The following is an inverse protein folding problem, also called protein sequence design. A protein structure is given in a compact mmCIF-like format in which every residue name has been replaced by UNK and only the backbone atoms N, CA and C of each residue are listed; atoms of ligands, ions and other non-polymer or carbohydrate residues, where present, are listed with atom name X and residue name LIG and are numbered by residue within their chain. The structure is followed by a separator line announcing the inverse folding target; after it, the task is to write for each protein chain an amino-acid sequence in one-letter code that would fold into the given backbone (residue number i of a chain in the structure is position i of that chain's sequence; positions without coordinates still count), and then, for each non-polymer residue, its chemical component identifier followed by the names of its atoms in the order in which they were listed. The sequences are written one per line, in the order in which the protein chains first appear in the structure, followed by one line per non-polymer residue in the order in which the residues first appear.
data_IF_279595456087
#
_entry.id   IF_279595456087
#
_cell.length_a   1.000
_cell.length_b   1.000
_cell.length_c   1.000
_cell.angle_alpha   90.00
_cell.angle_beta   90.00
_cell.angle_gamma   90.00
#
_symmetry.space_group_name_H-M   'P 1'
#
loop_
_entity.id
_entity.type
_entity.pdbx_description
1 polymer ?
#
# COMPACT_ATOMS: atom_id res chain seq x y z
N UNK A 1 -1.15 0.52 -22.72
CA UNK A 1 -0.88 -0.84 -22.36
C UNK A 1 0.31 -0.99 -21.56
N UNK A 2 0.39 -1.57 -20.26
CA UNK A 2 1.21 -1.09 -19.24
C UNK A 2 1.68 0.30 -19.26
N UNK A 3 0.95 1.17 -18.82
CA UNK A 3 0.65 2.68 -18.35
C UNK A 3 2.11 3.66 -19.25
N UNK A 4 2.60 4.00 -18.98
CA UNK A 4 3.16 5.16 -19.72
C UNK A 4 4.72 4.63 -20.75
N UNK A 5 5.33 3.37 -20.03
CA UNK A 5 6.18 2.18 -20.74
C UNK A 5 5.02 2.06 -22.00
N UNK A 6 3.87 1.61 -21.64
CA UNK A 6 3.50 1.12 -23.16
C UNK A 6 3.65 2.19 -24.34
N UNK A 7 2.88 3.89 -23.93
CA UNK A 7 2.80 4.73 -24.77
C UNK A 7 4.69 5.24 -25.14
N UNK A 8 5.79 4.88 -24.34
CA UNK A 8 6.93 5.06 -24.87
C UNK A 8 7.52 3.87 -25.49
N UNK A 9 6.77 3.04 -25.88
CA UNK A 9 7.18 1.97 -27.16
C UNK A 9 7.19 2.19 -28.36
N UNK A 10 7.45 1.50 -29.28
CA UNK A 10 7.15 1.76 -30.80
C UNK A 10 7.20 0.29 -31.44
N UNK A 11 6.15 0.44 -32.38
CA UNK A 11 4.94 1.25 -31.53
C UNK A 11 4.01 1.34 -30.39
N UNK A 12 3.51 2.45 -30.16
CA UNK A 12 3.38 2.25 -28.87
C UNK A 12 1.89 1.45 -28.61
N UNK A 13 2.11 0.90 -27.78
CA UNK A 13 0.77 -0.04 -26.92
C UNK A 13 -0.41 0.41 -26.25
N UNK A 14 -1.15 1.01 -27.26
CA UNK A 14 -2.37 1.64 -27.09
C UNK A 14 -4.07 1.00 -27.19
N UNK A 15 -4.83 0.88 -26.78
CA UNK A 15 -6.19 0.29 -27.39
C UNK A 15 -7.32 1.55 -27.21
N UNK A 16 -7.87 1.68 -27.95
CA UNK A 16 -9.36 2.52 -27.55
C UNK A 16 -10.54 1.93 -26.83
N UNK A 17 -10.75 2.45 -26.19
CA UNK A 17 -12.04 1.73 -25.20
C UNK A 17 -13.07 2.53 -25.58
N UNK A 18 -14.10 1.49 -24.81
CA UNK A 18 -15.46 1.75 -25.86
C UNK A 18 -16.47 0.96 -24.91
N UNK A 19 -17.74 0.93 -25.04
CA UNK A 19 -19.07 0.37 -24.04
C UNK A 19 -18.73 -1.45 -23.71
N UNK A 20 -18.42 -2.06 -25.09
CA UNK A 20 -18.14 -3.11 -24.62
C UNK A 20 -16.83 -3.16 -24.22
N UNK A 21 -15.68 -3.04 -24.20
CA UNK A 21 -14.39 -2.94 -23.86
C UNK A 21 -14.54 -2.69 -22.60
N UNK A 22 -15.35 -2.11 -21.92
CA UNK A 22 -15.58 -1.54 -20.68
C UNK A 22 -16.54 -2.30 -19.96
N UNK A 23 -17.62 -2.67 -20.29
CA UNK A 23 -18.86 -3.81 -20.34
C UNK A 23 -18.46 -4.73 -18.98
N UNK A 24 -19.26 -4.69 -17.33
CA UNK A 24 -18.88 -5.26 -16.65
C UNK A 24 -17.25 -5.39 -16.14
N UNK A 25 -16.63 -4.97 -16.05
CA UNK A 25 -15.00 -4.86 -15.38
C UNK A 25 -14.86 -4.05 -14.35
N UNK A 26 -16.12 -3.44 -13.65
CA UNK A 26 -16.22 -3.02 -12.41
C UNK A 26 -16.07 -3.87 -11.27
N UNK A 27 -16.13 -5.36 -11.56
CA UNK A 27 -16.61 -6.48 -10.56
C UNK A 27 -15.21 -7.12 -10.73
N UNK A 28 -14.28 -6.96 -11.63
CA UNK A 28 -12.83 -7.08 -12.15
C UNK A 28 -11.71 -6.71 -10.97
N UNK A 29 -11.04 -7.43 -10.19
CA UNK A 29 -9.94 -6.96 -9.92
C UNK A 29 -8.47 -7.23 -11.08
N UNK A 30 -7.57 -6.06 -10.54
CA UNK A 30 -6.25 -6.09 -11.44
C UNK A 30 -7.05 -4.91 -12.26
N UNK A 31 -6.11 -4.41 -13.64
CA UNK A 31 -6.18 -3.56 -14.65
C UNK A 31 -6.46 -4.11 -15.88
N UNK A 32 -7.28 -3.76 -16.93
CA UNK A 32 -7.26 -4.29 -17.95
C UNK A 32 -6.02 -3.86 -18.74
N UNK A 33 -5.74 -2.11 -18.09
CA UNK A 33 -4.88 -1.72 -19.24
C UNK A 33 -3.74 -2.12 -18.94
N UNK A 34 -3.33 -3.10 -17.68
CA UNK A 34 -2.11 -3.61 -17.24
C UNK A 34 -1.20 -2.53 -16.85
N UNK A 35 -0.14 -2.35 -15.90
CA UNK A 35 0.96 -1.39 -15.14
C UNK A 35 2.07 -2.11 -15.06
N UNK A 36 2.99 -1.55 -14.74
CA UNK A 36 4.51 -1.22 -14.50
C UNK A 36 5.01 -0.48 -13.59
N UNK A 37 6.02 -0.91 -12.57
CA UNK A 37 7.01 -0.47 -11.80
C UNK A 37 8.09 -0.33 -12.07
N UNK A 38 8.82 -0.52 -13.48
CA UNK A 38 9.89 -0.38 -14.36
C UNK A 38 10.15 0.29 -15.19
N UNK A 39 8.98 1.40 -15.29
CA UNK A 39 9.56 2.85 -16.41
C UNK A 39 9.01 3.96 -15.51
N UNK A 40 9.68 4.26 -14.58
CA UNK A 40 9.85 5.69 -13.90
C UNK A 40 10.38 6.81 -15.01
N UNK A 41 9.47 7.59 -15.79
CA UNK A 41 10.33 8.47 -16.93
C UNK A 41 11.23 9.46 -16.35
N UNK A 42 10.67 9.65 -14.34
CA UNK A 42 11.77 10.82 -14.24
C UNK A 42 13.18 10.42 -13.65
N UNK A 43 13.53 8.88 -13.48
CA UNK A 43 14.37 8.20 -13.65
C UNK A 43 14.24 7.12 -14.44
N UNK A 44 14.80 7.35 -15.63
CA UNK A 44 14.46 6.38 -16.71
C UNK A 44 15.47 5.45 -16.53
N UNK A 45 15.97 4.10 -16.18
CA UNK A 45 16.97 3.20 -16.55
C UNK A 45 17.31 3.03 -17.85
N UNK A 46 18.95 3.65 -18.17
CA UNK A 46 19.31 3.20 -19.66
C UNK A 46 20.68 2.52 -19.16
N UNK A 47 20.65 1.43 -19.91
CA UNK A 47 22.13 0.79 -20.17
C UNK A 47 23.25 1.57 -21.35
N UNK A 48 24.34 1.45 -20.36
CA UNK A 48 25.53 1.70 -21.52
C UNK A 48 26.08 0.52 -22.28
N UNK A 49 27.08 0.70 -23.21
CA UNK A 49 27.12 -0.11 -23.95
C UNK A 49 28.16 -1.23 -22.74
N UNK A 50 28.69 -0.48 -22.12
CA UNK A 50 29.30 -1.77 -20.88
C UNK A 50 28.60 -2.30 -19.89
N UNK A 51 26.87 -2.23 -20.44
CA UNK A 51 26.21 -2.90 -18.83
C UNK A 51 25.61 -2.38 -17.62
N UNK A 52 26.21 -0.98 -17.41
CA UNK A 52 25.81 -0.46 -16.59
C UNK A 52 24.79 0.39 -16.58
N UNK A 53 23.92 0.93 -15.66
CA UNK A 53 22.76 1.58 -15.65
C UNK A 53 23.09 3.14 -15.11
N UNK A 54 22.06 4.05 -15.91
CA UNK A 54 21.77 5.30 -15.54
C UNK A 54 20.59 5.45 -15.57
N UNK A 55 20.91 6.80 -14.92
CA UNK A 55 18.89 7.20 -14.73
C UNK A 55 18.61 8.78 -15.36
N UNK A 56 17.93 8.72 -16.60
CA UNK A 56 17.46 9.51 -17.56
C UNK A 56 16.55 10.43 -17.04
N UNK A 57 16.19 11.10 -17.29
CA UNK A 57 14.64 12.23 -17.03
C UNK A 57 14.32 12.31 -18.27
N UNK A 58 12.95 11.57 -18.99
CA UNK A 58 12.51 11.51 -20.16
C UNK A 58 11.29 11.86 -19.92
N UNK A 59 10.46 12.62 -19.21
CA UNK A 59 9.56 13.22 -18.82
C UNK A 59 8.95 13.87 -20.50
N UNK A 60 9.75 15.08 -20.88
CA UNK A 60 9.77 16.03 -21.84
C UNK A 60 9.53 14.76 -23.49
N UNK A 61 10.03 14.27 -23.64
CA UNK A 61 10.10 13.16 -24.31
C UNK A 61 8.44 12.50 -24.75
N UNK A 62 8.65 12.17 -23.24
CA UNK A 62 6.90 11.48 -23.03
C UNK A 62 6.15 12.28 -23.14
N UNK A 63 5.64 13.70 -22.68
CA UNK A 63 4.77 14.66 -22.43
C UNK A 63 4.56 14.82 -24.56
N UNK A 64 5.70 15.01 -25.34
CA UNK A 64 6.15 15.30 -26.59
C UNK A 64 5.28 14.34 -27.37
N UNK A 65 5.67 13.17 -27.21
CA UNK A 65 5.03 11.65 -27.49
C UNK A 65 3.56 11.67 -27.49
N UNK A 66 2.54 11.95 -26.44
CA UNK A 66 1.73 11.83 -25.88
C UNK A 66 0.87 13.32 -26.93
N UNK A 67 1.37 13.83 -27.06
CA UNK A 67 0.73 15.39 -27.45
C UNK A 67 1.00 14.97 -28.91
N UNK A 68 2.12 14.65 -29.62
CA UNK A 68 2.28 14.03 -30.81
C UNK A 68 1.01 12.70 -31.07
N UNK A 69 0.39 12.09 -30.78
CA UNK A 69 -0.92 10.75 -30.81
C UNK A 69 -1.90 11.48 -30.88
N UNK A 70 -1.96 12.82 -30.20
CA UNK A 70 -3.65 13.73 -30.42
C UNK A 70 -4.27 13.34 -29.59
N UNK A 71 -4.07 13.16 -28.24
CA UNK A 71 -4.76 13.14 -27.47
C UNK A 71 -4.92 14.63 -26.35
N UNK A 72 -6.22 14.78 -26.07
CA UNK A 72 -6.35 16.41 -25.74
C UNK A 72 -5.86 16.18 -23.72
N UNK A 73 -6.21 15.16 -23.34
CA UNK A 73 -6.29 15.28 -21.76
C UNK A 73 -5.73 13.75 -21.46
N UNK A 74 -5.27 13.20 -20.57
CA UNK A 74 -4.21 12.61 -19.64
C UNK A 74 -5.30 12.31 -18.46
N UNK A 75 -5.68 11.20 -18.17
CA UNK A 75 -6.18 10.45 -16.63
C UNK A 75 -5.36 9.92 -15.97
N UNK A 76 -4.05 9.75 -14.98
CA UNK A 76 -3.35 9.36 -14.68
C UNK A 76 -4.19 8.61 -13.09
N UNK A 77 -3.88 7.00 -13.41
CA UNK A 77 -4.97 6.29 -12.26
C UNK A 77 -3.38 5.96 -11.26
N UNK A 78 -3.27 6.13 -10.58
CA UNK A 78 -1.91 5.79 -9.65
C UNK A 78 -1.58 5.99 -8.24
N UNK A 79 -1.31 5.44 -7.26
CA UNK A 79 -0.35 5.85 -6.29
C UNK A 79 0.84 7.13 -6.02
N UNK A 80 1.15 7.42 -5.06
CA UNK A 80 2.32 8.40 -4.51
C UNK A 80 3.56 8.50 -6.16
N UNK A 81 4.11 7.31 -6.55
CA UNK A 81 4.82 7.84 -8.17
C UNK A 81 4.07 7.94 -8.98
N UNK A 82 3.27 7.68 -9.20
CA UNK A 82 2.50 7.85 -10.26
C UNK A 82 1.96 8.97 -10.43
N UNK A 83 1.66 10.33 -9.07
CA UNK A 83 1.05 11.74 -8.96
C UNK A 83 2.08 12.46 -9.58
N UNK A 84 3.96 11.82 -8.80
CA UNK A 84 4.88 13.04 -9.23
C UNK A 84 5.20 12.74 -10.41
N UNK A 85 4.95 11.44 -10.97
CA UNK A 85 4.80 11.70 -12.70
C UNK A 85 3.72 12.19 -13.40
N UNK A 86 2.68 12.12 -12.67
CA UNK A 86 1.65 13.06 -12.96
C UNK A 86 1.83 15.00 -13.25
N UNK A 87 2.84 15.55 -12.10
CA UNK A 87 3.18 16.34 -11.60
C UNK A 87 3.96 16.56 -12.97
N UNK A 88 5.19 16.07 -12.53
CA UNK A 88 6.54 16.49 -13.59
C UNK A 88 5.48 16.60 -15.32
N UNK A 89 4.73 15.74 -15.75
CA UNK A 89 4.31 16.07 -17.04
C UNK A 89 3.70 17.47 -17.33
N UNK A 90 2.65 17.33 -16.24
CA UNK A 90 1.85 18.93 -16.05
C UNK A 90 2.97 20.17 -16.33
N UNK A 91 4.20 20.10 -15.56
CA UNK A 91 5.32 20.95 -15.70
C UNK A 91 5.67 21.17 -17.29
N UNK A 92 5.72 19.74 -17.76
CA UNK A 92 5.81 19.68 -19.10
C UNK A 92 4.97 20.43 -20.14
N UNK A 93 4.05 21.18 -19.53
CA UNK A 93 2.64 21.72 -20.41
C UNK A 93 1.42 20.39 -20.96
N UNK A 94 1.27 18.60 -20.28
CA UNK A 94 0.48 17.78 -20.61
C UNK A 94 -0.76 18.46 -19.89
N UNK A 95 -1.63 18.17 -20.88
CA UNK A 95 -2.86 18.21 -19.48
C UNK A 95 -3.32 17.11 -19.24
N UNK A 96 -3.22 16.87 -17.55
CA UNK A 96 -3.07 15.91 -16.76
C UNK A 96 -3.99 15.96 -15.43
N UNK A 97 -4.83 14.71 -15.55
CA UNK A 97 -5.52 14.86 -14.22
C UNK A 97 -5.46 13.80 -13.53
N UNK A 98 -4.47 13.67 -12.41
CA UNK A 98 -4.64 12.51 -10.94
C UNK A 98 -5.76 11.86 -10.45
N UNK A 99 -5.45 10.60 -10.42
CA UNK A 99 -6.97 9.68 -9.65
C UNK A 99 -6.01 8.93 -8.72
N UNK A 100 -6.49 8.67 -7.51
CA UNK A 100 -5.67 8.52 -6.24
C UNK A 100 -5.66 6.74 -6.31
N UNK A 101 -5.15 6.21 -6.53
CA UNK A 101 -5.19 4.36 -6.19
C UNK A 101 -3.87 3.97 -6.18
N UNK A 102 -4.36 3.56 -4.56
CA UNK A 102 -3.13 2.67 -3.78
C UNK A 102 -3.85 1.78 -2.88
N UNK A 103 -3.18 0.43 -2.41
CA UNK A 103 -4.09 -0.26 -1.37
C UNK A 103 -3.52 0.09 -0.01
N UNK A 104 -2.26 0.64 0.05
CA UNK A 104 -1.55 1.39 1.26
C UNK A 104 -2.40 2.44 1.82
N UNK A 105 -3.28 3.45 1.32
CA UNK A 105 -4.05 4.56 1.86
C UNK A 105 -2.82 5.52 2.22
N UNK A 106 -1.68 5.65 1.35
CA UNK A 106 -0.82 6.49 1.90
C UNK A 106 -0.25 7.74 0.78
N UNK A 107 -1.38 7.95 0.18
CA UNK A 107 -1.52 9.46 -0.56
C UNK A 107 -2.07 10.46 0.20
N UNK A 108 -1.56 11.55 0.25
CA UNK A 108 -2.04 12.82 0.73
C UNK A 108 -3.31 13.57 0.02
N UNK A 109 -3.68 14.28 1.21
CA UNK A 109 -4.86 15.03 0.20
C UNK A 109 -6.22 14.81 -0.13
N UNK A 110 -6.17 12.85 0.35
CA UNK A 110 -7.63 12.51 0.19
C UNK A 110 -7.76 11.43 1.55
N UNK A 111 -9.17 11.47 1.87
CA UNK A 111 -9.47 10.74 3.27
C UNK A 111 -8.93 9.15 3.13
N UNK A 112 -9.52 8.85 1.51
CA UNK A 112 -9.13 7.44 1.41
C UNK A 112 -9.00 7.52 0.03
N UNK A 113 -8.18 6.31 -0.51
CA UNK A 113 -7.80 5.72 -2.03
C UNK A 113 -8.81 3.96 -2.18
N UNK A 114 -9.11 4.32 -3.45
CA UNK A 114 -9.77 2.93 -3.46
C UNK A 114 -8.74 1.71 -3.90
N UNK A 115 -9.38 0.60 -3.02
CA UNK A 115 -8.77 -0.90 -3.24
C UNK A 115 -8.30 -0.64 -1.93
N UNK A 116 -8.27 0.33 -1.03
CA UNK A 116 -8.13 -0.34 0.40
C UNK A 116 -8.76 -1.10 1.15
N UNK A 117 -9.91 -0.50 0.91
CA UNK A 117 -10.91 -1.36 1.88
C UNK A 117 -10.90 -2.91 1.69
N UNK A 118 -10.69 -3.05 -0.23
CA UNK A 118 -10.74 -4.07 -0.43
C UNK A 118 -9.79 -5.02 0.31
N UNK A 119 -8.62 -4.43 0.15
CA UNK A 119 -7.33 -5.16 0.59
C UNK A 119 -7.65 -5.48 2.63
N UNK A 120 -8.42 -4.42 3.20
CA UNK A 120 -8.20 -4.99 4.66
C UNK A 120 -9.33 -5.65 4.84
N UNK A 121 -10.48 -6.07 3.84
CA UNK A 121 -11.63 -6.74 3.84
C UNK A 121 -11.10 -8.34 4.03
N UNK A 122 -9.60 -8.34 2.54
CA UNK A 122 -8.75 -9.55 2.15
C UNK A 122 -8.16 -10.20 3.59
N UNK A 123 -7.29 -8.75 4.23
CA UNK A 123 -6.93 -9.00 4.91
C UNK A 123 -7.29 -9.52 6.40
N UNK A 124 -8.42 -9.04 6.78
CA UNK A 124 -9.37 -9.56 7.62
C UNK A 124 -10.09 -10.94 7.37
N UNK A 125 -10.43 -11.41 6.49
CA UNK A 125 -11.11 -12.56 6.34
C UNK A 125 -10.17 -13.81 6.42
N UNK A 126 -8.71 -13.26 5.80
CA UNK A 126 -7.61 -14.47 6.11
C UNK A 126 -6.86 -14.25 7.91
N UNK A 127 -7.02 -13.02 8.62
CA UNK A 127 -7.15 -13.31 10.08
C UNK A 127 -7.69 -13.84 10.80
N UNK A 128 -9.55 -13.86 10.55
CA UNK A 128 -9.81 -14.39 10.95
C UNK A 128 -9.67 -16.01 10.92
N UNK A 129 -9.55 -16.89 9.83
CA UNK A 129 -9.28 -17.73 9.60
C UNK A 129 -8.10 -18.73 10.57
N UNK A 130 -7.56 -17.54 10.62
CA UNK A 130 -5.35 -17.74 11.86
C UNK A 130 -6.35 -17.77 13.01
N UNK A 131 -7.07 -16.47 13.65
CA UNK A 131 -7.93 -16.30 15.29
C UNK A 131 -8.20 -18.10 15.33
N UNK A 132 -9.12 -18.46 15.07
CA UNK A 132 -9.63 -19.74 15.55
C UNK A 132 -8.60 -20.96 15.13
N UNK A 133 -7.79 -20.90 14.19
CA UNK A 133 -6.90 -21.92 14.31
C UNK A 133 -5.73 -21.94 15.84
N UNK A 134 -5.75 -20.64 15.81
CA UNK A 134 -4.44 -19.89 17.00
C UNK A 134 -5.16 -20.22 18.74
N UNK A 135 -6.50 -20.58 18.79
CA UNK A 135 -7.38 -20.92 20.05
C UNK A 135 -7.09 -22.17 19.95
N UNK A 136 -7.69 -22.96 19.06
CA UNK A 136 -7.61 -24.56 19.28
C UNK A 136 -6.63 -24.68 19.55
N UNK A 137 -5.06 -24.72 19.03
CA UNK A 137 -3.71 -24.77 19.36
C UNK A 137 -3.18 -24.21 20.23
N UNK A 138 -3.63 -23.25 20.96
CA UNK A 138 -2.77 -22.35 21.43
C UNK A 138 -1.60 -21.83 21.33
N UNK A 139 -1.52 -21.00 20.06
CA UNK A 139 -0.66 -20.89 19.33
C UNK A 139 -0.35 -19.15 19.28
N UNK A 140 0.50 -18.41 19.02
CA UNK A 140 1.22 -17.28 18.31
C UNK A 140 0.82 -17.14 17.14
N UNK A 141 0.11 -16.64 16.65
CA UNK A 141 0.20 -16.52 15.10
C UNK A 141 0.39 -15.31 14.56
N UNK A 142 1.22 -15.08 13.83
CA UNK A 142 1.93 -13.84 13.41
C UNK A 142 1.38 -13.40 11.60
N UNK A 143 0.42 -12.37 11.61
CA UNK A 143 -0.32 -12.03 10.23
C UNK A 143 0.52 -10.97 9.67
N UNK A 144 1.56 -11.15 8.47
CA UNK A 144 2.32 -10.23 7.92
C UNK A 144 1.59 -9.60 6.81
N UNK A 145 0.99 -8.36 6.87
CA UNK A 145 0.25 -7.53 5.93
C UNK A 145 1.06 -6.43 5.01
N UNK A 146 -0.01 -6.46 3.86
CA UNK A 146 1.08 -5.36 2.89
C UNK A 146 1.15 -3.78 3.60
N UNK A 147 1.75 -2.45 3.16
CA UNK A 147 0.88 -1.37 3.82
C UNK A 147 2.39 -0.67 3.46
N UNK A 148 3.76 -0.75 3.25
CA UNK A 148 5.38 -0.27 2.79
C UNK A 148 5.34 0.53 3.83
N UNK A 149 5.33 1.74 4.04
CA UNK A 149 5.82 2.63 4.54
C UNK A 149 4.86 2.83 6.06
N UNK A 150 3.26 2.47 5.57
CA UNK A 150 2.25 3.09 5.98
C UNK A 150 1.70 1.84 7.34
N UNK A 151 1.07 1.82 8.28
CA UNK A 151 0.57 1.32 9.20
C UNK A 151 -1.38 0.79 8.95
N UNK A 152 -2.05 1.47 8.02
CA UNK A 152 -3.38 1.61 7.71
C UNK A 152 -4.21 0.20 7.94
N UNK A 153 -3.45 -0.72 6.79
CA UNK A 153 -3.93 -2.24 6.72
C UNK A 153 -3.65 -2.50 7.75
N UNK A 154 -2.42 -3.17 8.49
CA UNK A 154 -2.20 -3.50 9.48
C UNK A 154 -3.21 -3.00 10.62
N UNK A 155 -3.53 -1.70 10.97
CA UNK A 155 -3.90 -0.92 12.47
C UNK A 155 -5.77 -1.76 11.75
N UNK A 156 -6.29 -1.61 10.89
CA UNK A 156 -7.39 -1.80 10.33
C UNK A 156 -7.54 -3.49 10.36
N UNK A 157 -6.62 -4.42 10.34
CA UNK A 157 -6.98 -5.62 10.29
C UNK A 157 -6.86 -6.25 11.48
N UNK A 158 -5.98 -5.57 12.45
CA UNK A 158 -5.94 -5.83 13.88
C UNK A 158 -7.51 -5.33 14.41
N UNK A 159 -7.69 -4.10 14.33
CA UNK A 159 -9.13 -3.62 15.41
C UNK A 159 -10.46 -4.44 14.44
N UNK A 160 -10.38 -4.64 13.25
CA UNK A 160 -11.58 -5.59 12.58
C UNK A 160 -11.60 -7.25 13.17
N UNK A 161 -10.18 -8.09 12.78
CA UNK A 161 -10.14 -9.15 13.60
C UNK A 161 -9.72 -9.44 14.89
N UNK A 162 -9.83 -8.46 15.50
CA UNK A 162 -9.33 -8.64 17.76
C UNK A 162 -7.88 -8.92 17.55
N UNK A 163 -6.86 -8.59 16.85
CA UNK A 163 -5.13 -8.89 17.23
C UNK A 163 -5.12 -8.49 18.90
N UNK A 164 -4.48 -9.23 19.36
CA UNK A 164 -3.84 -8.83 20.89
C UNK A 164 -2.75 -7.86 20.75
N UNK A 165 -1.92 -8.01 19.06
CA UNK A 165 -0.54 -7.08 19.30
C UNK A 165 -0.91 -6.75 17.51
N UNK A 166 -0.52 -5.39 17.04
CA UNK A 166 -0.76 -4.56 16.10
C UNK A 166 1.01 -3.78 15.81
N UNK A 167 1.37 -4.08 14.93
CA UNK A 167 2.86 -3.77 14.18
C UNK A 167 2.77 -2.77 13.60
N UNK A 168 3.11 -1.88 13.69
CA UNK A 168 3.42 -0.74 12.60
C UNK A 168 4.55 -0.01 12.26
N UNK A 169 4.80 0.74 11.39
CA UNK A 169 5.79 1.18 10.84
C UNK A 169 6.15 2.57 11.65
N UNK A 170 5.07 3.17 12.12
CA UNK A 170 4.90 4.91 12.66
C UNK A 170 5.04 4.34 14.45
N UNK A 171 4.89 3.55 14.99
CA UNK A 171 4.97 2.81 15.98
C UNK A 171 6.06 1.63 16.29
N UNK A 172 7.50 2.22 16.54
CA UNK A 172 8.72 1.43 16.07
C UNK A 172 8.37 0.77 17.66
N UNK A 173 8.59 -0.97 17.65
CA UNK A 173 8.14 -2.37 18.97
C UNK A 173 9.55 -2.33 19.92
N UNK A 174 9.21 -2.34 20.76
CA UNK A 174 9.97 -2.78 21.82
C UNK A 174 9.48 -4.71 22.12
N UNK A 175 10.46 -5.26 21.82
CA UNK A 175 10.46 -6.85 21.75
C UNK A 175 10.05 -7.28 23.27
N UNK A 176 10.59 -6.87 24.99
CA UNK A 176 10.30 -7.48 25.34
C UNK A 176 9.02 -6.66 26.04
N UNK A 177 8.18 -6.11 25.11
CA UNK A 177 6.57 -5.61 25.61
C UNK A 177 6.30 -6.50 25.15
N UNK A 178 6.41 -7.16 23.84
CA UNK A 178 5.86 -7.66 22.84
C UNK A 178 5.84 -9.66 23.98
N UNK A 179 6.55 -10.01 24.33
CA UNK A 179 7.08 -10.77 24.85
C UNK A 179 6.17 -10.86 26.27
N UNK A 180 6.46 -10.12 27.12
CA UNK A 180 5.39 -9.70 28.14
C UNK A 180 3.77 -9.83 27.58
N UNK A 181 3.46 -9.01 26.72
CA UNK A 181 2.02 -9.08 26.45
C UNK A 181 1.88 -10.65 26.02
N UNK A 182 2.77 -11.36 25.19
CA UNK A 182 2.32 -12.67 25.20
C UNK A 182 2.32 -13.76 26.52
N UNK A 183 3.13 -13.64 26.91
CA UNK A 183 3.35 -14.05 28.69
C UNK A 183 1.88 -14.04 29.38
N UNK A 184 1.19 -12.89 28.73
CA UNK A 184 0.26 -12.56 30.14
C UNK A 184 -1.06 -13.04 29.79
N UNK A 185 -1.39 -13.64 28.28
CA UNK A 185 -2.39 -14.44 27.65
C UNK A 185 -2.06 -15.77 27.60
N UNK A 186 -1.06 -16.29 28.22
CA UNK A 186 -0.60 -17.41 28.66
C UNK A 186 -0.83 -17.96 29.85
N UNK A 187 -1.37 -18.95 30.55
CA UNK A 187 -1.83 -18.98 31.51
C UNK A 187 -1.60 -21.34 32.00
N UNK A 188 -0.36 -21.57 32.30
CA UNK A 188 -0.22 -22.66 32.67
C UNK A 188 0.07 -23.72 30.71
N UNK A 189 0.46 -22.82 30.17
CA UNK A 189 0.40 -23.16 28.69
C UNK A 189 -0.62 -23.04 27.87
N UNK A 190 -1.67 -22.77 28.45
CA UNK A 190 -3.08 -22.77 27.85
C UNK A 190 -3.24 -20.94 27.11
N UNK A 191 -3.57 -20.53 25.88
CA UNK A 191 -3.39 -19.37 25.62
C UNK A 191 -3.34 -19.17 24.05
N UNK A 192 -3.88 -17.97 23.38
CA UNK A 192 -3.43 -17.60 22.22
C UNK A 192 -3.12 -16.44 22.11
N UNK A 193 -2.17 -15.57 20.86
CA UNK A 193 -1.93 -14.44 20.58
C UNK A 193 -1.82 -14.14 19.11
N UNK A 194 -2.65 -13.63 19.04
CA UNK A 194 -2.49 -12.96 17.18
C UNK A 194 -2.13 -11.95 17.00
N UNK A 195 -0.90 -11.18 15.95
CA UNK A 195 -0.20 -10.50 15.57
C UNK A 195 -0.44 -9.89 14.25
N UNK A 196 -0.74 -9.01 13.81
CA UNK A 196 -0.85 -8.85 12.79
C UNK A 196 0.73 -7.71 12.61
N UNK A 197 1.58 -7.89 11.48
CA UNK A 197 2.29 -6.72 11.42
C UNK A 197 2.74 -6.36 9.98
N UNK A 198 2.73 -5.10 9.74
CA UNK A 198 2.84 -4.37 8.48
C UNK A 198 4.21 -4.30 8.06
N UNK A 199 4.59 -5.03 6.49
CA UNK A 199 5.60 -5.28 5.69
C UNK A 199 6.89 -4.26 6.41
N UNK A 200 6.52 -3.02 6.68
CA UNK A 200 7.62 -2.09 6.81
C UNK A 200 7.55 -1.82 8.73
N UNK A 201 6.78 -2.50 9.24
CA UNK A 201 7.23 -2.42 10.92
C UNK A 201 8.76 -2.21 11.07
N UNK A 202 9.44 -1.67 12.19
CA UNK A 202 10.52 -1.45 12.77
C UNK A 202 10.49 -1.55 14.59
N UNK A 203 11.63 -2.28 14.56
CA UNK A 203 11.75 -2.69 16.54
C UNK A 203 12.23 -1.23 16.10
N UNK A 204 12.32 -0.83 17.72
CA UNK A 204 12.81 -0.03 18.96
C UNK A 204 14.59 0.20 18.59
N UNK A 205 15.01 1.29 17.90
CA UNK A 205 16.43 0.95 18.07
C UNK A 205 16.92 1.03 19.17
N UNK A 206 18.21 -0.17 18.96
CA UNK A 206 18.95 -0.92 20.65
C UNK A 206 17.87 -1.91 21.28
N UNK A 207 16.95 -2.37 20.77
CA UNK A 207 15.83 -3.41 21.37
C UNK A 207 16.75 -4.83 20.77
N UNK A 208 17.08 -4.81 19.34
CA UNK A 208 18.10 -5.82 19.03
C UNK A 208 19.22 -6.03 18.67
N UNK A 209 19.54 -6.85 19.54
CA UNK A 209 20.85 -7.75 19.18
C UNK A 209 21.73 -8.01 17.89
N UNK A 210 21.71 -7.46 16.67
CA UNK A 210 22.25 -7.53 15.74
C UNK A 210 23.39 -9.42 15.88
N UNK A 211 23.00 -9.80 15.05
CA UNK A 211 24.03 -11.29 14.62
C UNK A 211 24.82 -11.47 13.58
N UNK A 212 25.85 -11.59 13.69
CA UNK A 212 26.37 -11.53 12.49
C UNK A 212 25.89 -12.31 11.36
N UNK A 213 25.37 -11.22 10.18
CA UNK A 213 24.92 -11.74 8.92
C UNK A 213 24.01 -11.00 8.26
N UNK A 214 23.52 -10.12 8.85
CA UNK A 214 22.58 -9.17 8.42
C UNK A 214 23.03 -7.95 7.58
N UNK A 215 24.40 -7.65 7.34
CA UNK A 215 25.11 -6.91 6.60
C UNK A 215 25.16 -7.04 5.43
N UNK A 216 24.79 -8.14 4.70
CA UNK A 216 24.63 -8.77 3.30
C UNK A 216 23.26 -8.43 2.15
N UNK A 217 22.05 -8.53 3.10
CA UNK A 217 20.95 -8.39 2.61
C UNK A 217 19.98 -7.13 2.98
N UNK A 218 21.06 -5.85 3.03
CA UNK A 218 20.51 -5.01 2.68
C UNK A 218 20.07 -4.01 1.49
N UNK A 219 19.19 -4.86 0.86
CA UNK A 219 18.71 -4.32 0.11
C UNK A 219 17.10 -4.54 0.19
N UNK A 220 16.85 -3.87 0.72
CA UNK A 220 15.30 -3.58 1.32
C UNK A 220 14.46 -4.53 0.46
N UNK A 221 13.82 -5.41 0.79
CA UNK A 221 12.45 -6.04 -0.18
C UNK A 221 11.70 -6.30 1.40
N UNK A 222 10.93 -5.28 1.12
CA UNK A 222 9.78 -5.29 1.76
C UNK A 222 9.16 -6.95 1.54
N UNK A 223 9.04 -7.38 2.83
CA UNK A 223 8.89 -8.94 3.24
C UNK A 223 9.61 -9.34 4.13
N UNK A 224 8.31 -10.30 5.07
CA UNK A 224 9.56 -11.30 5.74
C UNK A 224 10.06 -10.60 7.31
N UNK A 225 9.40 -10.27 8.02
CA UNK A 225 9.28 -9.21 8.71
C UNK A 225 8.59 -10.51 9.53
N UNK A 226 7.54 -10.88 9.37
CA UNK A 226 6.91 -12.27 10.33
C UNK A 226 7.76 -13.13 10.97
N UNK A 227 8.92 -13.58 9.91
CA UNK A 227 9.99 -14.50 10.12
C UNK A 227 10.93 -14.25 11.04
N UNK A 228 11.38 -12.98 10.79
CA UNK A 228 12.28 -12.22 11.75
C UNK A 228 11.42 -11.75 13.39
N UNK A 229 10.33 -11.30 12.94
CA UNK A 229 9.60 -11.60 14.59
C UNK A 229 9.86 -12.86 15.09
N UNK A 230 9.16 -13.96 14.83
CA UNK A 230 8.97 -15.23 15.27
C UNK A 230 10.57 -15.42 15.39
N UNK A 231 11.73 -15.25 14.81
CA UNK A 231 12.59 -15.83 15.11
C UNK A 231 13.22 -15.39 16.79
N UNK A 232 12.98 -13.74 16.39
CA UNK A 232 13.47 -12.78 17.97
C UNK A 232 12.71 -13.22 19.32
N UNK A 233 11.25 -14.11 18.68
CA UNK A 233 10.49 -14.19 20.14
C UNK A 233 10.89 -15.37 20.28
N UNK A 234 11.40 -16.71 19.53
CA UNK A 234 12.03 -17.72 19.81
C UNK A 234 13.23 -17.47 20.62
N UNK A 235 14.04 -16.62 19.96
CA UNK A 235 15.27 -16.45 20.97
C UNK A 235 15.42 -15.80 22.54
N UNK A 236 14.22 -14.75 22.43
CA UNK A 236 13.32 -14.04 23.57
C UNK A 236 12.90 -15.55 24.31
N UNK A 237 12.48 -16.89 24.04
CA UNK A 237 12.42 -17.50 25.41
C UNK A 237 10.64 -18.04 25.21
N UNK A 238 10.23 -17.42 24.16
CA UNK A 238 8.59 -17.71 24.09
C UNK A 238 8.69 -19.64 23.73
N UNK A 239 8.03 -20.05 24.58
CA UNK A 239 7.66 -21.36 24.25
C UNK A 239 6.68 -21.79 23.53
N UNK A 240 6.07 -20.89 23.30
CA UNK A 240 4.55 -21.51 22.40
C UNK A 240 4.88 -21.55 21.31
N UNK A 241 3.99 -22.43 20.58
CA UNK A 241 4.22 -22.63 19.11
C UNK A 241 3.48 -21.36 18.24
N UNK A 242 4.84 -20.95 17.61
CA UNK A 242 4.21 -19.50 16.86
C UNK A 242 4.06 -20.30 15.12
N UNK A 243 3.44 -19.67 14.14
CA UNK A 243 3.30 -19.70 13.35
C UNK A 243 3.39 -18.06 12.31
N UNK A 244 3.39 -18.49 11.35
CA UNK A 244 3.57 -17.33 10.61
C UNK A 244 3.37 -17.31 9.68
N UNK A 245 2.34 -16.20 8.74
CA UNK A 245 1.78 -16.21 7.79
C UNK A 245 1.87 -14.86 6.29
N UNK A 246 2.61 -14.92 5.94
CA UNK A 246 2.59 -13.69 4.61
C UNK A 246 1.30 -13.70 3.64
N UNK A 247 1.07 -12.77 3.88
CA UNK A 247 -0.13 -12.66 2.86
C UNK A 247 0.26 -11.93 1.29
N UNK A 248 1.17 -10.85 1.43
CA UNK A 248 1.90 -10.77 0.29
C UNK A 248 0.69 -9.98 -0.14
N UNK A 249 0.70 -10.64 -1.93
CA UNK A 249 0.08 -10.06 -3.33
C UNK A 249 -1.77 -10.30 -3.12
N UNK A 250 -1.78 -11.00 -2.38
CA UNK A 250 -3.21 -11.78 -2.41
C UNK A 250 -4.02 -10.08 -2.01
N UNK A 251 -3.61 -9.38 -1.19
CA UNK A 251 -4.39 -7.87 -0.74
C UNK A 251 -4.46 -7.19 -1.89
N UNK A 252 -3.71 -7.51 -3.04
CA UNK A 252 -4.00 -6.62 -4.10
C UNK A 252 -4.65 -7.44 -4.86
N UNK A 253 -5.42 -8.42 -5.13
CA UNK A 253 -6.25 -9.04 -6.07
C UNK A 253 -7.30 -9.52 -5.61
N UNK A 254 -8.15 -10.27 -6.28
CA UNK A 254 -9.65 -10.57 -6.19
C UNK A 254 -10.55 -9.41 -6.36
N UNK A 255 -12.15 -9.83 -6.02
CA UNK A 255 -13.55 -8.68 -6.40
C UNK A 255 -13.14 -7.66 -5.60
N UNK A 256 -12.97 -6.48 -6.19
CA UNK A 256 -13.51 -5.27 -5.46
C UNK A 256 -14.39 -5.23 -4.76
N UNK A 257 -14.82 -4.97 -3.18
CA UNK A 257 -15.96 -5.01 -2.43
C UNK A 257 -16.77 -3.86 -3.06
N UNK A 258 -18.33 -3.42 -2.35
CA UNK A 258 -19.21 -2.35 -2.92
C UNK A 258 -18.53 -1.21 -2.72
N UNK A 259 -17.63 -0.86 -1.83
CA UNK A 259 -17.38 0.29 -1.05
C UNK A 259 -16.37 0.55 -2.22
N UNK A 260 -14.84 0.10 -2.56
CA UNK A 260 -14.20 0.38 -3.79
C UNK A 260 -14.96 0.20 -4.93
N UNK A 261 -15.92 -0.03 -5.20
CA UNK A 261 -16.77 0.00 -6.36
C UNK A 261 -17.33 1.87 -6.33
N UNK A 262 -18.30 1.68 -5.77
CA UNK A 262 -18.50 2.93 -5.48
C UNK A 262 -17.71 4.10 -5.87
N UNK A 263 -16.69 3.91 -4.73
CA UNK A 263 -15.64 5.16 -4.43
C UNK A 263 -15.03 5.40 -6.38
N UNK A 264 -14.36 3.92 -6.67
CA UNK A 264 -13.79 4.16 -7.61
C UNK A 264 -14.57 5.04 -8.80
N UNK A 265 -15.71 4.57 -8.86
CA UNK A 265 -16.60 4.99 -9.98
C UNK A 265 -17.17 6.26 -9.62
N UNK A 266 -17.33 7.19 -8.74
CA UNK A 266 -17.43 8.42 -8.24
C UNK A 266 -16.01 9.35 -8.59
N UNK A 267 -14.90 8.88 -8.47
CA UNK A 267 -13.68 8.92 -8.93
C UNK A 267 -13.60 9.50 -10.25
N UNK A 268 -14.06 7.95 -10.95
CA UNK A 268 -14.19 8.10 -12.61
C UNK A 268 -14.74 9.31 -13.10
N UNK A 269 -15.85 9.63 -12.76
CA UNK A 269 -17.01 10.95 -13.51
C UNK A 269 -16.10 11.78 -12.65
N UNK A 270 -15.78 12.16 -11.28
CA UNK A 270 -14.49 13.63 -10.92
C UNK A 270 -13.96 13.34 -11.63
N UNK A 271 -13.29 12.96 -12.78
CA UNK A 271 -11.96 12.79 -12.82
C UNK A 271 -12.35 13.57 -14.78
N UNK A 272 -13.16 12.99 -14.82
CA UNK A 272 -13.64 13.42 -16.11
C UNK A 272 -14.83 14.92 -16.22
N UNK A 273 -15.42 15.12 -15.35
CA UNK A 273 -15.32 16.57 -15.00
C UNK A 273 -14.83 17.67 -14.97
N UNK A 274 -13.60 17.20 -14.12
CA UNK A 274 -12.42 18.15 -14.14
C UNK A 274 -11.54 18.41 -15.77
N UNK A 275 -11.73 17.29 -16.51
CA UNK A 275 -11.04 17.39 -17.48
C UNK A 275 -12.17 18.17 -18.54
N UNK A 276 -13.43 18.33 -18.48
CA UNK A 276 -14.02 18.82 -19.08
C UNK A 276 -13.56 20.66 -18.67
N UNK A 277 -13.78 20.45 -17.14
CA UNK A 277 -13.10 21.81 -16.58
C UNK A 277 -12.12 22.53 -17.14
N UNK A 278 -11.11 21.94 -17.45
CA UNK A 278 -9.85 22.08 -17.66
C UNK A 278 -9.35 22.27 -16.50
N UNK A 279 -9.34 21.59 -15.64
CA UNK A 279 -8.86 21.40 -13.79
C UNK A 279 -7.86 20.79 -14.00
N UNK A 280 -6.76 21.28 -15.05
CA UNK A 280 -5.45 19.95 -15.11
C UNK A 280 -4.29 20.50 -14.16
N UNK A 281 -3.29 19.35 -13.91
CA UNK A 281 -2.75 19.78 -12.47
C UNK A 281 -2.93 19.60 -11.46
N UNK A 282 -4.11 18.82 -11.46
CA UNK A 282 -4.91 18.42 -10.14
C UNK A 282 -5.37 16.88 -10.21
N UNK A 283 -5.39 16.32 -9.15
CA UNK A 283 -5.77 15.42 -8.49
C UNK A 283 -7.24 15.28 -7.98
N UNK A 284 -7.99 14.05 -8.01
CA UNK A 284 -9.22 14.37 -8.17
C UNK A 284 -9.38 13.88 -6.48
N UNK A 285 -9.86 13.95 -5.33
CA UNK A 285 -9.95 13.21 -3.64
C UNK A 285 -11.07 13.19 -3.14
N UNK A 286 -11.43 12.21 -2.35
CA UNK A 286 -12.63 11.91 -1.61
C UNK A 286 -12.14 13.00 -0.22
N UNK A 287 -12.87 13.83 0.24
CA UNK A 287 -12.70 14.77 1.45
C UNK A 287 -13.91 14.66 2.16
N UNK A 288 -14.13 14.22 3.39
CA UNK A 288 -15.56 14.38 4.15
C UNK A 288 -16.84 14.36 3.53
N UNK A 289 -16.42 13.11 3.15
CA UNK A 289 -17.97 12.30 2.37
C UNK A 289 -18.11 13.18 0.61
N UNK A 290 -17.18 14.08 0.23
CA UNK A 290 -17.42 14.09 -0.77
C UNK A 290 -16.07 14.28 -1.83
N UNK A 291 -15.95 14.58 -3.23
CA UNK A 291 -15.35 14.92 -4.49
C UNK A 291 -14.89 15.57 -5.00
N UNK A 292 -13.38 16.30 -4.19
CA UNK A 292 -13.34 17.71 -4.59
C UNK A 292 -11.76 17.46 -5.69
N UNK A 293 -11.43 18.81 -6.24
CA UNK A 293 -10.20 18.65 -6.59
C UNK A 293 -9.25 19.54 -5.54
N UNK A 294 -7.90 18.79 -6.11
CA UNK A 294 -6.71 19.14 -4.73
C UNK A 294 -5.78 19.34 -6.38
N UNK A 295 -4.37 20.08 -5.80
CA UNK A 295 -3.51 20.41 -6.49
C UNK A 295 -2.72 19.02 -6.26
N UNK A 296 -1.79 18.13 -7.39
CA UNK A 296 -1.17 17.64 -7.38
C UNK A 296 0.00 17.69 -6.43
N UNK A 297 0.11 18.82 -6.21
CA UNK A 297 1.52 18.55 -5.09
C UNK A 297 1.49 18.46 -3.82
N UNK A 298 -0.09 18.62 -3.65
CA UNK A 298 -0.45 18.24 -2.43
C UNK A 298 -0.35 17.22 -2.15
N UNK A 299 -0.56 16.17 -2.81
CA UNK A 299 -0.92 14.82 -2.74
C UNK A 299 0.41 14.48 -2.76
N UNK A 300 1.33 14.59 -3.20
CA UNK A 300 3.11 13.97 -3.30
C UNK A 300 3.94 14.77 -2.16
N UNK A 301 2.98 15.62 -1.36
CA UNK A 301 4.14 16.62 -0.84
C UNK A 301 4.43 15.61 0.73
N UNK A 302 3.41 14.97 0.77
CA UNK A 302 3.98 14.08 2.23
C UNK A 302 3.23 12.76 2.27
N UNK A 303 3.45 11.51 3.22
CA UNK A 303 3.18 10.28 2.97
C UNK A 303 1.91 10.06 3.97
N UNK A 304 0.08 10.23 3.22
CA UNK A 304 -0.62 9.67 4.34
C UNK A 304 0.08 8.59 5.54
N UNK A 305 0.71 8.99 6.61
CA UNK A 305 0.69 7.91 7.79
C UNK A 305 0.07 7.60 8.77
N UNK A 306 0.04 6.92 9.77
CA UNK A 306 -1.00 6.47 11.06
C UNK A 306 -0.24 7.60 11.41
N UNK A 307 -1.38 8.90 12.16
CA UNK A 307 -0.67 9.42 13.54
C UNK A 307 -1.11 8.67 14.88
N UNK A 308 0.22 8.35 15.21
CA UNK A 308 0.08 7.94 16.55
C UNK A 308 -1.01 8.29 17.50
N UNK A 309 -0.96 9.84 17.46
CA UNK A 309 -2.07 10.44 18.76
C UNK A 309 -3.17 10.50 18.24
N UNK A 310 -3.74 9.80 17.02
CA UNK A 310 -5.06 9.94 16.01
C UNK A 310 -6.00 8.69 16.93
N UNK A 311 -7.41 8.99 16.90
CA UNK A 311 -8.21 8.72 17.93
C UNK A 311 -8.40 7.13 17.40
N UNK A 312 -7.81 6.44 15.82
CA UNK A 312 -7.88 5.15 15.91
C UNK A 312 -6.87 4.31 16.50
N UNK A 313 -5.74 5.06 16.67
CA UNK A 313 -4.89 4.18 17.64
C UNK A 313 -4.88 4.70 18.88
N UNK A 314 -5.88 5.62 19.52
CA UNK A 314 -6.33 5.56 20.99
C UNK A 314 -7.26 4.70 20.72
N UNK A 315 -8.53 4.04 20.24
CA UNK A 315 -9.79 3.42 20.02
C UNK A 315 -8.88 1.90 20.11
N UNK A 316 -7.67 1.33 18.97
CA UNK A 316 -7.33 -0.02 19.22
C UNK A 316 -6.94 0.21 20.87
N UNK A 317 -5.98 0.86 21.03
CA UNK A 317 -5.34 0.85 22.54
C UNK A 317 -6.77 0.43 23.60
N UNK A 318 -7.90 1.45 23.78
CA UNK A 318 -8.91 1.07 24.30
C UNK A 318 -9.79 0.16 24.28
N UNK A 319 -9.75 -1.10 23.01
CA UNK A 319 -9.57 -2.47 22.74
C UNK A 319 -9.25 -3.02 23.18
N UNK A 320 -7.81 -2.87 23.69
CA UNK A 320 -6.58 -3.83 24.45
C UNK A 320 -5.56 -3.92 23.19
N UNK A 321 -5.95 -3.32 22.05
CA UNK A 321 -4.59 -4.27 21.30
C UNK A 321 -3.24 -3.45 21.72
N UNK A 322 -1.89 -4.12 21.57
CA UNK A 322 -0.73 -3.58 21.60
C UNK A 322 0.16 -3.04 20.85
N UNK A 323 0.63 -2.21 20.85
CA UNK A 323 1.76 -1.74 19.55
C UNK A 323 2.96 -1.73 20.13
N UNK A 324 3.43 -2.11 21.09
CA UNK A 324 5.16 -3.13 21.32
C UNK A 324 5.79 -1.60 22.09
N UNK A 325 5.08 -0.45 22.15
CA UNK A 325 5.74 1.04 22.69
C UNK A 325 5.62 1.26 24.15
#
# INVERSE_FOLDING_TARGET
MEAFNGVSQDPPRIIKLNGKKTAGIHVRGGTILKTTNKADPLHFPVKDENGNVTFVDKTQELADRIKGLGFDAVINIGGDGSQKISKALYDRGLPIVGVPKTIDNDLSATDMTFGFQTAVQIASDSFDKLVTTAESHHRVMIMEVMGRDAGWIALHTAIAGGAEICLIPEIPYDLGKIVKRIESRYKKGRGFVNIVIAEGAKPLEGTIVSREGDEGSRHVRLGGIAYQLSQQLKDAGIKAEIRETVLGHVQRGGTPMAFDRVLASLFGVKAFDMVQAGEFGKMAAFVNNDFVSVPLENATKEYNIVDKNSFIVDGARGLGIVFGD
#
